data_IF_242917215221
#
_entry.id   IF_242917215221
#
_cell.length_a   1.000
_cell.length_b   1.000
_cell.length_c   1.000
_cell.angle_alpha   90.00
_cell.angle_beta   90.00
_cell.angle_gamma   90.00
#
_symmetry.space_group_name_H-M   'P 1'
#
loop_
_entity.id
_entity.type
_entity.pdbx_description
1 polymer ?
#
# COMPACT_ATOMS: atom_id res chain seq x y z
N UNK A 1 -7.50 -21.17 -15.12
CA UNK A 1 -8.52 -20.81 -13.46
C UNK A 1 -7.52 -19.56 -13.32
N UNK A 2 -8.24 -18.35 -12.64
CA UNK A 2 -7.16 -17.55 -12.06
C UNK A 2 -7.38 -17.91 -10.83
N UNK A 3 -6.36 -17.46 -9.89
CA UNK A 3 -6.11 -17.04 -8.37
C UNK A 3 -6.16 -18.33 -8.25
N UNK A 4 -5.47 -19.56 -8.93
CA UNK A 4 -4.79 -20.92 -8.52
C UNK A 4 -3.90 -20.97 -7.31
N UNK A 5 -2.59 -19.64 -7.57
CA UNK A 5 -1.86 -19.77 -6.38
C UNK A 5 -1.90 -18.91 -5.50
N UNK A 6 -2.53 -17.76 -5.79
CA UNK A 6 -2.61 -17.02 -4.75
C UNK A 6 -3.76 -15.46 -5.26
N UNK A 7 -4.97 -15.37 -4.29
CA UNK A 7 -5.48 -13.79 -4.07
C UNK A 7 -5.03 -12.58 -3.72
N UNK A 8 -4.28 -12.14 -4.48
CA UNK A 8 -3.63 -10.63 -3.37
C UNK A 8 -4.64 -9.72 -3.42
N UNK A 9 -4.94 -9.13 -2.34
CA UNK A 9 -5.84 -7.72 -1.77
C UNK A 9 -4.68 -6.48 -2.49
N UNK A 10 -5.04 -5.84 -2.86
CA UNK A 10 -4.30 -4.51 -2.97
C UNK A 10 -5.32 -3.03 -2.73
N UNK A 11 -5.61 -2.17 -1.57
CA UNK A 11 -5.92 -1.03 -0.95
C UNK A 11 -5.54 0.33 -1.38
N UNK A 12 -5.91 0.52 -2.77
CA UNK A 12 -5.36 2.00 -3.44
C UNK A 12 -6.23 3.22 -2.99
N UNK A 13 -5.75 3.83 -2.19
CA UNK A 13 -6.41 5.21 -1.47
C UNK A 13 -6.63 6.25 -3.08
N UNK A 14 -5.95 5.45 -3.76
CA UNK A 14 -6.79 6.88 -5.09
C UNK A 14 -7.01 5.87 -6.41
N UNK A 15 -6.61 6.32 -7.79
CA UNK A 15 -6.77 5.34 -8.71
C UNK A 15 -6.80 4.01 -8.48
N UNK A 16 -5.33 3.74 -8.61
CA UNK A 16 -4.29 2.40 -8.55
C UNK A 16 -4.00 1.87 -9.57
N UNK A 17 -4.49 2.67 -10.94
CA UNK A 17 -4.43 2.06 -12.21
C UNK A 17 -2.87 1.22 -12.59
N UNK A 18 -1.97 1.77 -12.34
CA UNK A 18 -0.45 1.35 -12.27
C UNK A 18 -0.08 0.35 -11.44
N UNK A 19 -0.47 0.32 -10.63
CA UNK A 19 -0.40 -1.27 -10.08
C UNK A 19 -0.83 -2.50 -10.44
N UNK A 20 -2.23 -2.28 -10.78
CA UNK A 20 -2.65 -2.89 -11.36
C UNK A 20 -2.45 -3.71 -12.71
N UNK A 21 -1.78 -2.52 -13.50
CA UNK A 21 -1.12 -3.02 -14.84
C UNK A 21 0.03 -3.67 -14.51
N UNK A 22 1.09 -3.43 -13.77
CA UNK A 22 2.36 -3.91 -13.25
C UNK A 22 2.27 -5.12 -12.92
N UNK A 23 1.30 -5.41 -11.94
CA UNK A 23 0.51 -6.76 -10.88
C UNK A 23 0.90 -7.71 -12.14
N UNK A 24 0.10 -7.47 -13.31
CA UNK A 24 0.38 -8.77 -14.16
C UNK A 24 1.14 -8.90 -15.19
N UNK A 25 2.09 -7.59 -15.25
CA UNK A 25 3.47 -7.73 -15.60
C UNK A 25 4.25 -8.57 -15.43
N UNK A 26 4.51 -8.45 -14.29
CA UNK A 26 5.78 -9.44 -13.02
C UNK A 26 5.33 -10.67 -12.50
N UNK A 27 4.04 -10.65 -12.12
CA UNK A 27 4.20 -12.06 -11.80
C UNK A 27 3.58 -13.18 -12.43
N UNK A 28 3.54 -13.87 -12.38
CA UNK A 28 3.52 -14.89 -13.66
C UNK A 28 1.81 -15.60 -13.43
N UNK A 29 1.29 -16.51 -14.18
CA UNK A 29 0.10 -16.81 -14.72
C UNK A 29 -0.68 -17.25 -12.90
N UNK A 30 -1.36 -17.30 -12.76
CA UNK A 30 -2.01 -17.99 -11.36
C UNK A 30 -2.03 -16.92 -10.23
N UNK A 31 -1.85 -16.18 -10.06
CA UNK A 31 -1.99 -15.01 -9.34
C UNK A 31 -3.31 -14.20 -9.64
N UNK A 32 -4.11 -13.83 -9.20
CA UNK A 32 -5.31 -12.89 -9.32
C UNK A 32 -5.19 -11.78 -8.14
N UNK A 33 -5.25 -10.39 -8.70
CA UNK A 33 -5.25 -9.43 -7.86
C UNK A 33 -7.11 -8.68 -7.84
N UNK A 34 -7.14 -8.60 -5.95
CA UNK A 34 -8.70 -8.13 -6.04
C UNK A 34 -8.37 -6.70 -5.47
N UNK A 35 -8.81 -5.87 -6.30
CA UNK A 35 -8.21 -4.41 -6.20
C UNK A 35 -9.36 -3.65 -5.78
N UNK A 36 -9.36 -3.02 -4.55
CA UNK A 36 -10.15 -1.49 -4.19
C UNK A 36 -9.68 -0.07 -4.36
N UNK A 37 -10.37 0.75 -5.22
CA UNK A 37 -9.89 2.09 -5.26
C UNK A 37 -10.38 2.98 -4.68
N UNK A 38 -9.67 3.82 -4.03
CA UNK A 38 -10.30 4.75 -3.22
C UNK A 38 -10.44 6.35 -3.91
N UNK A 39 -11.62 7.51 -3.73
CA UNK A 39 -11.40 8.51 -4.42
C UNK A 39 -10.63 9.79 -3.96
N UNK A 40 -9.20 9.83 -3.24
CA UNK A 40 -8.43 10.51 -3.10
C UNK A 40 -7.87 11.36 -4.97
N UNK A 41 -8.51 12.67 -4.41
CA UNK A 41 -7.21 13.57 -5.70
C UNK A 41 -6.57 14.28 -4.92
N UNK A 42 -6.58 15.27 -3.86
CA UNK A 42 -5.85 15.84 -3.22
C UNK A 42 -5.52 15.21 -1.88
N UNK A 43 -4.58 15.39 -1.27
CA UNK A 43 -4.14 14.96 0.10
C UNK A 43 -4.60 16.49 0.90
N UNK A 44 -5.37 16.34 1.81
CA UNK A 44 -5.80 17.54 2.77
C UNK A 44 -5.82 17.22 3.78
N UNK A 45 -5.70 17.97 5.09
CA UNK A 45 -5.17 17.38 6.26
C UNK A 45 -6.69 16.91 6.90
N UNK A 46 -7.65 17.52 7.10
CA UNK A 46 -8.53 17.08 7.23
C UNK A 46 -9.43 15.83 6.38
N UNK A 47 -8.50 15.33 6.37
CA UNK A 47 -9.08 13.58 5.48
C UNK A 47 -8.39 12.49 6.18
N UNK A 48 -7.51 12.66 6.90
CA UNK A 48 -6.28 11.37 7.48
C UNK A 48 -7.59 10.20 7.93
N UNK A 49 -8.27 11.03 8.93
CA UNK A 49 -8.90 9.95 9.88
C UNK A 49 -10.12 8.99 8.36
N UNK A 50 -10.89 9.49 7.65
CA UNK A 50 -11.72 9.17 6.69
C UNK A 50 -10.57 8.63 5.97
N UNK A 51 -9.80 8.48 5.49
CA UNK A 51 -8.81 7.52 4.47
C UNK A 51 -8.37 6.23 5.54
N UNK A 52 -7.98 6.73 6.54
CA UNK A 52 -7.78 5.81 7.89
C UNK A 52 -8.80 4.51 7.68
N UNK A 53 -10.34 5.22 8.23
CA UNK A 53 -11.66 4.39 8.13
C UNK A 53 -11.75 3.69 6.72
N UNK A 54 -11.62 4.73 5.63
CA UNK A 54 -11.94 3.64 4.31
C UNK A 54 -10.32 2.56 4.21
N UNK A 55 -9.51 2.79 4.29
CA UNK A 55 -8.64 1.78 4.28
C UNK A 55 -8.83 0.16 5.27
N UNK A 56 -9.66 0.95 6.21
CA UNK A 56 -9.88 -0.61 7.07
C UNK A 56 -11.06 -1.21 6.24
N UNK A 57 -12.30 -0.22 6.02
CA UNK A 57 -13.36 -1.41 5.31
C UNK A 57 -12.83 -1.42 4.18
N UNK A 58 -11.99 -1.20 3.17
CA UNK A 58 -11.60 -2.26 1.96
C UNK A 58 -10.54 -3.49 2.88
N UNK A 59 -9.83 -3.07 3.33
CA UNK A 59 -9.32 -4.60 3.81
C UNK A 59 -10.22 -5.44 4.83
N UNK A 60 -11.53 -5.06 5.40
CA UNK A 60 -11.92 -5.82 5.85
C UNK A 60 -13.17 -7.13 4.23
N UNK A 61 -13.59 -5.84 3.19
CA UNK A 61 -14.10 -6.57 2.15
C UNK A 61 -13.20 -7.41 1.29
N UNK A 62 -12.01 -7.20 1.57
CA UNK A 62 -11.07 -7.96 0.57
C UNK A 62 -10.70 -9.15 1.49
N UNK A 63 -10.78 -9.57 2.63
CA UNK A 63 -10.53 -10.45 3.64
C UNK A 63 -11.59 -10.94 3.09
N UNK A 64 -12.81 -10.84 3.31
CA UNK A 64 -14.30 -11.62 3.28
C UNK A 64 -14.51 -11.87 1.78
N UNK A 65 -14.07 -11.43 0.65
CA UNK A 65 -13.58 -11.93 -0.67
C UNK A 65 -12.74 -12.68 -0.98
N UNK A 66 -11.80 -13.16 0.01
CA UNK A 66 -10.85 -14.16 0.09
C UNK A 66 -9.47 -13.78 -0.45
N UNK A 67 -9.05 -12.57 0.00
CA UNK A 67 -7.96 -12.16 -0.22
C UNK A 67 -6.76 -13.26 0.73
N UNK A 68 -5.79 -13.28 0.29
CA UNK A 68 -5.21 -14.49 0.69
C UNK A 68 -3.84 -13.68 1.88
N UNK A 69 -3.24 -12.53 1.09
CA UNK A 69 -2.13 -11.04 1.64
C UNK A 69 -3.14 -10.13 1.14
N UNK A 70 -3.07 -9.14 1.91
CA UNK A 70 -3.12 -7.75 1.33
C UNK A 70 -2.26 -6.53 1.41
N UNK A 71 -2.56 -6.14 0.24
CA UNK A 71 -1.13 -4.57 -0.07
C UNK A 71 -1.78 -3.30 0.94
N UNK A 72 -2.06 -2.44 1.15
CA UNK A 72 -2.43 -1.37 1.70
C UNK A 72 -1.65 -0.16 0.88
N UNK A 73 -2.02 0.36 -0.03
CA UNK A 73 -1.04 1.86 -0.12
C UNK A 73 -1.59 2.61 0.23
N UNK A 74 -0.91 4.33 -0.08
CA UNK A 74 -1.10 5.43 0.51
C UNK A 74 0.31 6.10 0.69
N UNK A 75 1.30 5.66 0.39
CA UNK A 75 2.60 6.32 1.20
C UNK A 75 2.64 7.70 1.88
N UNK A 76 1.96 8.88 1.11
CA UNK A 76 2.27 10.14 1.55
C UNK A 76 1.36 9.71 3.00
N UNK A 77 0.29 9.24 3.00
CA UNK A 77 -0.49 9.13 4.47
C UNK A 77 0.25 8.16 5.29
N UNK A 78 1.33 7.03 4.85
CA UNK A 78 1.98 6.74 6.35
C UNK A 78 3.03 7.68 6.39
N UNK A 79 3.91 8.32 5.64
CA UNK A 79 4.63 9.63 5.16
C UNK A 79 4.43 10.77 6.45
N UNK A 80 3.08 10.88 6.59
CA UNK A 80 2.77 11.98 7.38
C UNK A 80 2.53 11.64 8.88
N UNK A 81 2.21 10.38 9.09
CA UNK A 81 1.56 10.10 10.28
C UNK A 81 3.10 9.64 11.01
N UNK A 82 4.18 9.83 10.30
CA UNK A 82 5.21 9.20 10.83
C UNK A 82 6.08 7.95 10.65
N UNK A 83 7.68 7.77 11.32
CA UNK A 83 7.96 6.39 11.10
C UNK A 83 7.39 5.24 12.12
N UNK A 84 7.43 4.27 10.90
CA UNK A 84 6.58 3.07 11.81
C UNK A 84 5.15 3.21 11.89
N UNK A 85 4.37 4.42 11.38
CA UNK A 85 3.16 4.35 11.68
C UNK A 85 2.64 2.93 10.24
N UNK A 86 3.55 2.83 9.57
CA UNK A 86 2.57 1.69 8.47
C UNK A 86 2.66 0.47 9.09
N UNK A 87 3.55 0.33 9.85
CA UNK A 87 3.98 -1.32 10.36
C UNK A 87 3.01 -1.59 11.20
N UNK A 88 2.79 -0.12 12.10
CA UNK A 88 1.35 -0.33 13.29
C UNK A 88 0.43 -0.32 12.72
N UNK A 89 -0.40 0.37 11.91
CA UNK A 89 -1.36 0.24 10.80
C UNK A 89 -1.48 -1.14 10.49
N UNK A 90 -0.78 -1.47 9.72
CA UNK A 90 -0.75 -2.82 9.34
C UNK A 90 -1.08 -3.75 10.33
N UNK A 91 -0.59 -3.89 11.34
CA UNK A 91 -0.19 -5.08 12.20
C UNK A 91 -2.24 -5.23 12.72
N UNK A 92 -2.08 -3.71 13.56
CA UNK A 92 -3.68 -3.74 13.37
C UNK A 92 -4.83 -4.13 12.70
N UNK A 93 -4.50 -4.16 11.33
CA UNK A 93 -5.66 -4.38 10.57
C UNK A 93 -5.38 -6.19 10.55
N UNK A 94 -4.34 -6.70 9.95
CA UNK A 94 -4.04 -8.17 10.31
C UNK A 94 -4.78 -8.73 11.46
N UNK A 95 -4.58 -8.41 12.60
CA UNK A 95 -5.32 -8.76 13.50
C UNK A 95 -6.79 -8.73 13.83
N UNK A 96 -6.94 -8.34 12.88
CA UNK A 96 -8.50 -7.81 12.74
C UNK A 96 -9.36 -8.59 11.50
N UNK A 97 -8.56 -8.72 10.76
CA UNK A 97 -8.79 -9.83 9.15
C UNK A 97 -8.45 -10.92 9.58
N UNK A 98 -7.62 -11.54 9.98
CA UNK A 98 -6.51 -12.96 10.26
C UNK A 98 -6.04 -13.44 8.65
N UNK A 99 -5.81 -12.19 8.11
CA UNK A 99 -5.22 -12.44 6.84
C UNK A 99 -3.95 -11.26 6.92
N UNK A 100 -2.61 -11.98 6.50
CA UNK A 100 -1.55 -11.10 6.41
C UNK A 100 -1.58 -9.95 5.85
N UNK A 101 -1.35 -8.49 6.64
CA UNK A 101 -1.46 -6.99 5.52
C UNK A 101 -0.15 -6.66 5.68
N UNK A 102 0.03 -5.87 4.80
CA UNK A 102 1.59 -5.33 4.75
C UNK A 102 1.35 -3.80 3.94
N UNK A 103 1.71 -2.43 4.39
CA UNK A 103 2.41 -1.49 3.84
C UNK A 103 3.26 -1.18 2.45
N UNK A 104 2.58 -0.99 1.74
CA UNK A 104 3.28 -0.88 0.11
C UNK A 104 4.70 -0.66 0.37
N UNK A 105 5.00 0.90 1.34
CA UNK A 105 6.19 1.08 1.33
C UNK A 105 7.14 0.14 2.75
N UNK A 106 6.83 -0.57 3.16
CA UNK A 106 7.24 -1.80 4.46
C UNK A 106 7.89 -2.83 3.15
N UNK A 107 7.07 -3.17 2.19
CA UNK A 107 7.56 -3.87 1.01
C UNK A 107 8.42 -3.27 0.30
N UNK A 108 8.76 -2.16 0.03
CA UNK A 108 9.63 -1.47 -0.80
C UNK A 108 10.89 -1.76 0.27
N UNK A 109 10.72 -1.37 1.26
CA UNK A 109 11.82 -0.97 2.55
C UNK A 109 12.28 -2.48 2.61
N UNK A 110 11.75 -3.53 2.76
CA UNK A 110 11.86 -4.61 3.64
C UNK A 110 12.92 -5.32 1.86
N UNK A 111 12.19 -4.73 0.89
CA UNK A 111 12.76 -5.45 -0.69
C UNK A 111 14.41 -4.75 -0.89
N UNK A 112 14.40 -3.35 -0.70
CA UNK A 112 15.68 -2.77 -0.56
C UNK A 112 16.92 -3.80 0.74
N UNK A 113 16.77 -4.12 1.61
CA UNK A 113 17.32 -4.33 2.27
C UNK A 113 17.68 -5.87 2.03
N UNK A 114 16.62 -6.92 1.43
CA UNK A 114 16.82 -8.17 1.13
C UNK A 114 18.09 -7.81 0.12
N UNK A 115 17.88 -6.70 -0.89
CA UNK A 115 18.83 -6.97 -1.79
C UNK A 115 20.19 -5.99 -1.47
N UNK A 116 20.51 -5.83 0.21
CA UNK A 116 21.65 -5.45 0.53
C UNK A 116 22.08 -3.36 -0.03
N UNK A 117 21.08 -2.95 -0.01
CA UNK A 117 21.16 -1.95 -0.72
C UNK A 117 21.62 -1.11 0.30
N UNK A 118 22.57 -0.20 0.29
CA UNK A 118 22.37 0.62 1.59
C UNK A 118 21.98 2.47 0.89
N UNK A 119 22.26 3.00 -0.02
CA UNK A 119 21.97 3.94 -0.88
C UNK A 119 21.11 3.96 -2.26
N UNK A 120 20.45 4.65 -2.59
CA UNK A 120 19.26 4.69 -3.75
C UNK A 120 19.14 6.32 -4.02
N UNK A 121 18.76 6.72 -5.00
CA UNK A 121 17.91 7.58 -5.39
C UNK A 121 16.51 7.06 -5.45
N UNK A 122 15.74 8.32 -4.53
CA UNK A 122 14.24 7.97 -4.53
C UNK A 122 13.24 9.24 -5.71
N UNK A 123 12.85 8.67 -6.22
CA UNK A 123 11.98 9.56 -7.19
C UNK A 123 10.33 9.38 -6.74
N UNK A 124 9.79 10.48 -6.59
CA UNK A 124 8.27 10.68 -6.58
C UNK A 124 7.27 11.65 -7.19
N UNK A 125 6.51 11.06 -7.62
CA UNK A 125 5.67 12.21 -8.74
C UNK A 125 4.94 13.38 -7.82
N UNK A 126 5.26 13.37 -6.42
CA UNK A 126 4.55 14.35 -5.60
C UNK A 126 5.93 15.21 -4.86
N UNK A 127 5.57 16.36 -4.99
CA UNK A 127 6.25 17.65 -4.01
C UNK A 127 6.13 16.77 -2.61
N UNK A 128 7.82 16.57 -1.82
CA UNK A 128 7.27 16.66 -0.35
C UNK A 128 8.36 16.96 -0.22
N UNK A 129 8.51 18.49 1.09
CA UNK A 129 9.41 18.49 1.50
C UNK A 129 9.77 17.81 3.16
N UNK A 130 11.27 17.28 2.83
CA UNK A 130 11.99 16.23 3.62
C UNK A 130 12.36 17.25 4.68
N UNK A 131 12.58 16.78 6.50
CA UNK A 131 12.44 17.44 7.11
C UNK A 131 14.18 17.83 7.55
N UNK A 132 14.72 17.42 6.62
CA UNK A 132 16.17 18.09 6.37
C UNK A 132 15.84 19.69 4.74
N UNK A 133 14.71 20.20 4.98
CA UNK A 133 14.55 21.40 3.43
C UNK A 133 14.78 20.68 2.26
N UNK A 134 15.07 19.86 2.51
CA UNK A 134 15.18 19.39 0.79
C UNK A 134 13.61 19.03 0.03
N UNK A 135 13.41 19.54 -0.94
CA UNK A 135 12.05 19.12 -2.09
C UNK A 135 12.49 18.28 -3.02
N UNK A 136 11.91 17.36 -3.34
CA UNK A 136 11.88 16.89 -4.58
C UNK A 136 11.35 17.64 -5.87
N UNK A 137 12.29 16.77 -6.53
CA UNK A 137 11.79 17.36 -8.53
C UNK A 137 10.55 16.88 -8.81
#
# INVERSE_FOLDING_TARGET
MVGWRARIGHVAPSRGDTFVYEFYRILPDGFMLLNTTGTIRRLVDDHLERQLARIEEATIDLAETGAEFIIIGGSPLFTRLGHGSDREIAAKLEAKVGVPVAAGMTCEVEALKHMGLKRWWWQAPIRITLPNGWVTF
#
